data_IF_935201698677
#
_entry.id   IF_935201698677
#
_cell.length_a   1.000
_cell.length_b   1.000
_cell.length_c   1.000
_cell.angle_alpha   90.00
_cell.angle_beta   90.00
_cell.angle_gamma   90.00
#
_symmetry.space_group_name_H-M   'P 1'
#
loop_
_entity.id
_entity.type
_entity.pdbx_description
1 polymer ?
#
# COMPACT_ATOMS: atom_id res chain seq x y z
N UNK A 1 -2.81 0.59 21.52
CA UNK A 1 -3.99 0.41 21.39
C UNK A 1 -4.21 -0.13 19.47
N UNK A 2 -3.32 0.14 18.65
CA UNK A 2 -3.97 -0.66 17.66
C UNK A 2 -2.62 -2.27 17.34
N UNK A 3 -1.82 -2.23 18.19
CA UNK A 3 -0.93 -3.00 18.36
C UNK A 3 -1.75 -4.19 19.33
N UNK A 4 -2.46 -3.96 20.19
CA UNK A 4 -3.30 -4.88 20.86
C UNK A 4 -4.48 -5.42 19.98
N UNK A 5 -4.96 -4.45 19.14
CA UNK A 5 -6.12 -4.94 18.32
C UNK A 5 -5.70 -5.95 17.25
N UNK A 6 -4.46 -5.95 16.49
CA UNK A 6 -3.22 -6.20 15.84
C UNK A 6 -3.41 -8.00 16.60
N UNK A 7 -2.91 -8.05 18.02
CA UNK A 7 -2.50 -8.97 18.29
C UNK A 7 -4.27 -9.93 18.84
N UNK A 8 -4.76 -9.29 18.87
CA UNK A 8 -6.23 -9.39 19.12
C UNK A 8 -7.02 -10.17 17.52
N UNK A 9 -5.96 -10.42 16.71
CA UNK A 9 -6.84 -11.08 15.06
C UNK A 9 -8.04 -9.86 14.75
N UNK A 10 -7.44 -8.69 14.92
CA UNK A 10 -8.45 -7.52 13.75
C UNK A 10 -8.28 -7.82 12.61
N UNK A 11 -7.23 -7.75 12.06
CA UNK A 11 -6.79 -7.66 10.77
C UNK A 11 -7.39 -8.45 9.63
N UNK A 12 -7.60 -9.71 9.80
CA UNK A 12 -8.36 -10.62 8.90
C UNK A 12 -9.90 -10.21 9.04
N UNK A 13 -10.57 -9.25 9.90
CA UNK A 13 -11.81 -8.87 9.84
C UNK A 13 -12.10 -8.16 9.42
N UNK A 14 -10.93 -7.07 9.01
CA UNK A 14 -11.25 -5.71 8.53
C UNK A 14 -10.99 -5.59 7.03
N UNK A 15 -9.60 -7.31 6.84
CA UNK A 15 -10.12 -7.20 4.93
C UNK A 15 -11.41 -7.72 4.54
N UNK A 16 -11.78 -8.58 5.17
CA UNK A 16 -13.46 -8.98 5.06
C UNK A 16 -14.16 -7.99 4.79
N UNK A 17 -14.52 -7.21 5.86
CA UNK A 17 -15.13 -6.07 5.77
C UNK A 17 -15.03 -5.15 4.63
N UNK A 18 -13.76 -4.55 4.64
CA UNK A 18 -13.33 -4.13 2.96
C UNK A 18 -13.62 -4.90 1.49
N UNK A 19 -13.76 -6.21 1.61
CA UNK A 19 -13.65 -7.04 0.74
C UNK A 19 -15.75 -6.93 0.61
N UNK A 20 -15.75 -7.44 1.13
CA UNK A 20 -17.45 -7.10 1.12
C UNK A 20 -18.27 -6.01 0.88
N UNK A 21 -17.43 -4.91 0.61
CA UNK A 21 -17.77 -3.36 0.28
C UNK A 21 -19.21 -2.98 1.00
N UNK A 22 -18.59 -3.19 2.44
CA UNK A 22 -19.61 -2.84 3.94
C UNK A 22 -19.81 -1.36 3.38
N UNK A 23 -20.42 -0.71 4.29
CA UNK A 23 -20.61 0.86 4.30
C UNK A 23 -19.28 1.36 5.15
N UNK A 24 -18.79 0.62 5.74
CA UNK A 24 -17.80 1.25 6.93
C UNK A 24 -16.42 0.44 6.44
N UNK A 25 -16.35 -0.09 4.84
CA UNK A 25 -15.07 -0.21 4.04
C UNK A 25 -13.77 0.71 4.29
N UNK A 26 -14.27 2.51 3.42
CA UNK A 26 -13.47 2.98 3.97
C UNK A 26 -12.44 2.82 5.56
N UNK A 27 -13.59 3.38 6.36
CA UNK A 27 -12.84 3.39 7.44
C UNK A 27 -12.32 2.28 8.34
N UNK A 28 -12.59 1.02 7.34
CA UNK A 28 -11.84 -0.24 8.11
C UNK A 28 -10.63 0.05 7.44
N UNK A 29 -10.39 0.00 6.13
CA UNK A 29 -9.44 0.36 5.21
C UNK A 29 -8.62 1.12 6.05
N UNK A 30 -8.44 2.47 6.47
CA UNK A 30 -7.89 3.68 6.53
C UNK A 30 -7.06 2.52 8.15
N UNK A 31 -7.72 1.73 8.56
CA UNK A 31 -7.41 0.87 10.45
C UNK A 31 -6.13 0.79 9.91
N UNK A 32 -6.65 -0.10 8.62
CA UNK A 32 -5.61 -1.42 8.19
C UNK A 32 -4.22 -0.70 7.99
N UNK A 33 -4.18 0.88 6.85
CA UNK A 33 -3.41 1.45 6.69
C UNK A 33 -2.61 2.51 7.66
N UNK A 34 -3.02 2.39 8.80
CA UNK A 34 -2.17 2.82 9.93
C UNK A 34 -1.50 1.46 10.38
N UNK A 35 -1.77 0.76 10.58
CA UNK A 35 -0.85 -0.48 10.78
C UNK A 35 0.32 -0.64 10.23
N UNK A 36 0.61 -0.05 9.01
CA UNK A 36 2.03 0.31 8.22
C UNK A 36 3.18 0.89 9.19
N UNK A 37 2.88 1.70 9.94
CA UNK A 37 3.08 2.90 10.66
C UNK A 37 3.16 2.86 12.13
N UNK A 38 2.40 2.04 12.61
CA UNK A 38 1.84 1.98 14.30
C UNK A 38 3.14 1.16 14.63
N UNK A 39 3.60 0.59 14.60
CA UNK A 39 4.29 -0.12 15.25
C UNK A 39 5.27 -1.91 14.71
N UNK A 40 6.45 -2.16 14.77
CA UNK A 40 6.81 -2.81 14.56
C UNK A 40 6.07 -4.69 14.12
N UNK A 41 5.12 -4.62 14.99
CA UNK A 41 4.48 -5.66 15.75
C UNK A 41 3.70 -5.68 14.46
N UNK A 42 2.41 -4.63 14.17
CA UNK A 42 1.44 -4.29 13.69
C UNK A 42 1.65 -4.67 12.53
N UNK A 43 2.87 -4.04 11.86
CA UNK A 43 3.26 -4.84 10.64
C UNK A 43 3.76 -5.86 10.54
N UNK A 44 4.72 -6.91 11.34
CA UNK A 44 4.44 -7.92 11.17
C UNK A 44 3.39 -8.77 11.02
N UNK A 45 1.99 -8.27 11.70
CA UNK A 45 0.95 -8.76 11.80
C UNK A 45 0.79 -8.79 10.72
N UNK A 46 0.35 -7.72 9.86
CA UNK A 46 0.17 -7.20 9.13
C UNK A 46 0.49 -7.86 7.54
N UNK A 47 2.16 -8.35 7.67
CA UNK A 47 2.50 -8.54 6.68
C UNK A 47 2.23 -10.30 6.89
N UNK A 48 2.25 -11.01 7.62
CA UNK A 48 1.46 -12.53 8.09
C UNK A 48 0.41 -12.69 7.56
N UNK A 49 -0.50 -11.44 7.46
CA UNK A 49 -2.11 -11.83 6.94
C UNK A 49 -1.72 -11.47 5.42
N UNK A 50 -1.02 -11.32 4.92
CA UNK A 50 -1.16 -10.95 3.41
C UNK A 50 -1.52 -9.85 2.93
N UNK A 51 -1.19 -8.63 4.08
CA UNK A 51 -1.46 -7.49 3.95
C UNK A 51 -0.92 -6.49 2.76
N UNK A 52 0.34 -6.99 2.42
CA UNK A 52 0.83 -5.91 1.15
C UNK A 52 0.10 -6.39 0.05
N UNK A 53 -0.12 -7.17 -0.44
CA UNK A 53 -1.14 -7.69 -1.59
C UNK A 53 -2.68 -7.67 -1.51
N UNK A 54 -3.03 -7.17 -0.12
CA UNK A 54 -4.43 -6.45 0.10
C UNK A 54 -4.19 -5.04 -0.11
N UNK A 55 -3.14 -4.57 0.01
CA UNK A 55 -2.85 -3.04 -0.17
C UNK A 55 -3.09 -2.43 -1.50
N UNK A 56 -2.53 -3.61 -2.46
CA UNK A 56 -1.88 -3.52 -3.87
C UNK A 56 -2.96 -3.71 -4.68
N UNK A 57 -3.63 -4.80 -4.28
CA UNK A 57 -5.26 -4.89 -4.79
C UNK A 57 -6.45 -3.70 -4.54
N UNK A 58 -6.24 -3.12 -3.40
CA UNK A 58 -6.91 -1.55 -3.11
C UNK A 58 -6.45 -0.32 -3.81
N UNK A 59 -5.22 -0.79 -4.61
CA UNK A 59 -4.77 0.29 -5.56
C UNK A 59 -5.80 0.30 -6.80
N UNK A 60 -6.38 -0.15 -6.86
CA UNK A 60 -7.83 -0.70 -7.95
C UNK A 60 -8.94 0.22 -7.90
N UNK A 61 -9.38 0.53 -6.25
CA UNK A 61 -10.48 0.73 -5.99
C UNK A 61 -10.60 2.35 -5.89
N UNK A 62 -11.30 3.13 -6.41
CA UNK A 62 -10.69 4.65 -6.64
C UNK A 62 -11.11 5.27 -5.15
N UNK A 63 -12.19 4.73 -4.43
CA UNK A 63 -11.96 5.01 -2.91
C UNK A 63 -11.28 4.76 -1.76
N UNK A 64 -10.61 4.02 -2.46
CA UNK A 64 -9.33 3.32 -0.99
C UNK A 64 -8.10 3.84 -2.11
N UNK A 65 -7.83 4.04 -3.01
CA UNK A 65 -6.17 3.94 -4.32
C UNK A 65 -5.27 4.50 -3.34
N UNK A 66 -5.99 5.86 -2.83
CA UNK A 66 -4.88 6.99 -2.34
C UNK A 66 -4.45 6.71 -1.21
N UNK A 67 -5.26 6.16 -0.11
CA UNK A 67 -4.78 5.52 1.14
C UNK A 67 -3.84 3.78 0.98
N UNK A 68 -4.56 3.40 -0.10
CA UNK A 68 -3.08 2.44 -0.06
C UNK A 68 -2.30 2.62 -0.69
N UNK A 69 -2.05 3.59 -1.37
CA UNK A 69 -0.71 4.10 -1.77
C UNK A 69 0.13 4.68 -1.34
N UNK A 70 -0.44 5.65 -0.15
CA UNK A 70 -0.03 6.21 1.16
C UNK A 70 0.79 5.26 2.05
N UNK A 71 -0.09 4.50 2.29
CA UNK A 71 0.61 3.20 3.31
C UNK A 71 1.74 2.41 2.66
N UNK A 72 1.12 1.78 1.32
CA UNK A 72 2.20 1.09 0.78
C UNK A 72 4.13 2.22 0.64
N UNK A 73 3.75 3.48 0.34
CA UNK A 73 4.88 4.59 0.11
C UNK A 73 5.62 4.88 1.62
N UNK A 74 4.74 4.69 2.66
CA UNK A 74 5.09 5.25 4.28
C UNK A 74 5.67 3.65 4.66
N UNK A 75 5.24 2.07 4.19
CA UNK A 75 5.66 1.04 4.83
C UNK A 75 7.38 1.13 4.15
N UNK A 76 6.91 1.17 2.56
CA UNK A 76 8.46 1.52 2.03
C UNK A 76 9.51 2.51 2.86
N UNK A 77 9.25 3.47 3.59
CA UNK A 77 10.07 4.62 3.78
C UNK A 77 10.52 4.06 5.56
N UNK A 78 9.74 3.13 6.13
CA UNK A 78 10.05 2.54 7.58
C UNK A 78 11.61 2.20 7.36
N UNK A 79 12.49 2.82 8.11
CA UNK A 79 13.62 2.86 8.90
C UNK A 79 13.95 1.96 10.06
N UNK A 80 14.05 0.51 10.22
CA UNK A 80 14.00 -0.35 10.97
C UNK A 80 15.19 -1.35 11.29
N UNK A 81 16.21 -0.98 12.33
CA UNK A 81 17.17 -2.08 11.97
C UNK A 81 17.62 -2.99 12.27
N UNK A 82 16.07 -4.33 12.28
CA UNK A 82 15.45 -5.49 12.81
C UNK A 82 15.19 -6.33 11.62
N UNK A 83 14.07 -5.55 10.56
CA UNK A 83 13.21 -5.64 10.02
C UNK A 83 13.49 -5.56 8.37
N UNK A 84 14.01 -4.68 7.80
CA UNK A 84 14.54 -4.28 6.67
C UNK A 84 13.45 -4.33 5.78
N UNK A 85 12.31 -3.87 6.39
CA UNK A 85 11.05 -3.79 5.43
C UNK A 85 11.45 -3.26 4.20
N UNK A 86 12.22 -1.91 3.85
CA UNK A 86 12.21 -1.19 2.35
C UNK A 86 12.74 -2.23 1.28
N UNK A 87 13.77 -3.40 2.40
CA UNK A 87 13.82 -4.41 0.85
C UNK A 87 12.65 -5.37 0.78
N UNK A 88 12.40 -6.23 1.64
CA UNK A 88 11.33 -6.98 1.85
C UNK A 88 10.14 -6.60 0.96
N UNK A 89 9.51 -5.18 1.24
CA UNK A 89 8.21 -4.91 0.57
C UNK A 89 8.74 -4.78 -1.29
N UNK A 90 9.93 -4.07 -1.18
CA UNK A 90 10.44 -4.00 -2.71
C UNK A 90 10.38 -4.98 -3.66
N UNK A 91 11.18 -6.54 -3.00
CA UNK A 91 11.02 -7.54 -3.25
C UNK A 91 9.37 -8.42 -4.04
N UNK A 92 8.63 -8.28 -3.09
CA UNK A 92 7.14 -8.48 -3.10
C UNK A 92 6.83 -7.42 -3.94
N UNK A 93 6.76 -6.43 -4.13
CA UNK A 93 6.20 -5.13 -4.76
C UNK A 93 6.61 -5.52 -6.22
N UNK A 94 7.94 -6.29 -6.46
CA UNK A 94 8.36 -6.04 -7.97
C UNK A 94 8.03 -7.47 -8.54
N UNK A 95 7.40 -8.41 -7.74
CA UNK A 95 6.81 -9.69 -8.35
C UNK A 95 5.36 -9.64 -8.65
N UNK A 96 4.79 -8.83 -7.98
CA UNK A 96 3.32 -8.33 -7.99
C UNK A 96 3.16 -7.52 -9.43
N UNK A 97 2.79 -8.28 -10.22
CA UNK A 97 2.54 -7.80 -11.23
C UNK A 97 1.31 -6.72 -11.59
N UNK A 98 0.56 -6.80 -10.37
CA UNK A 98 -0.55 -5.91 -10.62
C UNK A 98 -0.16 -4.15 -9.58
N UNK A 99 0.60 -4.58 -9.11
CA UNK A 99 1.32 -3.31 -8.38
C UNK A 99 1.78 -2.00 -9.52
N UNK A 100 2.64 -2.47 -10.64
CA UNK A 100 3.04 -2.08 -11.36
C UNK A 100 2.02 -1.32 -12.39
N UNK A 101 1.22 -2.21 -12.90
CA UNK A 101 -0.26 -2.29 -13.78
C UNK A 101 -0.74 -1.18 -12.94
N UNK A 102 -0.99 -0.54 -11.26
CA UNK A 102 -2.28 -0.18 -11.21
C UNK A 102 -1.68 1.39 -10.58
N UNK A 103 -0.29 1.20 -10.68
CA UNK A 103 0.24 2.71 -10.59
C UNK A 103 0.47 3.27 -12.23
N UNK A 104 0.36 2.38 -13.35
CA UNK A 104 0.35 3.19 -14.18
C UNK A 104 -0.88 4.03 -14.31
N UNK A 105 -2.27 3.02 -14.01
CA UNK A 105 -3.28 3.59 -13.81
C UNK A 105 -3.81 4.48 -13.20
N UNK A 106 -3.06 4.79 -12.23
CA UNK A 106 -3.21 6.03 -11.46
C UNK A 106 -2.27 7.54 -12.18
N UNK A 107 -1.21 6.95 -12.80
CA UNK A 107 -0.63 8.24 -13.57
C UNK A 107 -1.18 8.27 -14.24
N UNK A 108 -2.12 7.89 -15.47
CA UNK A 108 -2.93 8.12 -16.44
C UNK A 108 -4.24 8.55 -16.20
N UNK A 109 -4.56 8.84 -15.13
CA UNK A 109 -5.73 8.90 -14.43
C UNK A 109 -6.22 10.75 -14.78
N UNK A 110 -7.56 10.13 -15.81
CA UNK A 110 -7.53 11.69 -16.33
C UNK A 110 -8.69 12.69 -15.47
N UNK A 111 -8.56 12.24 -14.17
CA UNK A 111 -9.49 13.37 -13.03
C UNK A 111 -8.09 13.88 -12.53
N UNK A 112 -8.15 14.86 -13.03
CA UNK A 112 -7.31 15.75 -12.12
C UNK A 112 -7.12 15.58 -10.89
N UNK A 113 -8.28 16.18 -10.47
CA UNK A 113 -8.60 16.11 -8.68
C UNK A 113 -8.10 14.41 -8.19
N UNK A 114 -8.11 13.47 -8.90
CA UNK A 114 -7.42 12.41 -8.23
C UNK A 114 -6.17 12.35 -8.41
N UNK A 115 -5.57 12.70 -9.77
CA UNK A 115 -3.92 12.74 -9.62
C UNK A 115 -3.32 14.08 -8.79
N UNK A 116 -3.69 14.53 -8.24
CA UNK A 116 -3.07 15.70 -7.47
C UNK A 116 -3.42 14.95 -5.80
N UNK A 117 -3.86 14.53 -5.71
CA UNK A 117 -3.75 13.52 -4.28
C UNK A 117 -2.96 12.64 -4.19
N UNK A 118 -2.49 11.67 -5.30
CA UNK A 118 -2.11 10.97 -5.50
C UNK A 118 -0.19 11.30 -6.21
N UNK A 119 -0.16 12.53 -6.77
CA UNK A 119 1.36 12.70 -6.49
C UNK A 119 2.13 13.24 -5.91
N UNK A 120 1.67 13.45 -4.79
CA UNK A 120 2.77 13.24 -3.61
C UNK A 120 3.33 12.08 -3.04
N UNK A 121 2.16 11.18 -2.97
CA UNK A 121 2.54 9.93 -2.75
C UNK A 121 3.66 8.68 -3.90
N UNK A 122 3.25 9.36 -5.01
CA UNK A 122 4.25 8.94 -6.23
C UNK A 122 5.37 9.93 -6.23
N UNK A 123 5.92 11.10 -6.11
CA UNK A 123 6.76 11.53 -5.71
C UNK A 123 7.95 11.05 -4.58
N UNK A 124 7.01 10.64 -3.52
CA UNK A 124 7.80 10.31 -2.34
C UNK A 124 8.24 8.48 -2.62
N UNK A 125 7.22 7.79 -3.46
CA UNK A 125 7.62 6.35 -3.80
C UNK A 125 8.93 6.75 -4.75
N UNK A 126 9.35 7.47 -5.37
CA UNK A 126 10.18 7.65 -6.57
C UNK A 126 11.63 8.10 -5.39
N UNK A 127 11.81 8.79 -4.78
CA UNK A 127 12.26 8.70 -3.41
C UNK A 127 12.68 7.46 -2.59
N UNK A 128 11.95 6.72 -2.44
CA UNK A 128 12.28 5.58 -1.64
C UNK A 128 12.72 4.46 -2.14
N UNK A 129 12.15 4.45 -3.28
CA UNK A 129 12.67 2.69 -3.95
C UNK A 129 13.39 3.31 -5.38
N UNK A 130 14.19 3.26 -5.89
CA UNK A 130 15.31 3.56 -7.20
C UNK A 130 14.87 2.30 -7.76
N UNK A 131 14.54 0.83 -7.34
CA UNK A 131 13.99 -0.36 -8.11
C UNK A 131 12.87 -0.13 -8.60
N UNK A 132 12.03 0.19 -7.85
CA UNK A 132 10.59 0.59 -8.16
C UNK A 132 10.48 1.60 -9.17
N UNK A 133 11.47 2.52 -9.12
CA UNK A 133 11.32 3.81 -10.59
C UNK A 133 12.02 3.13 -11.80
N UNK A 134 13.29 2.08 -11.66
CA UNK A 134 13.54 1.80 -12.52
C UNK A 134 12.78 0.61 -13.04
N UNK A 135 11.85 -0.07 -12.66
CA UNK A 135 10.90 -0.82 -13.45
C UNK A 135 9.72 -0.17 -13.82
N UNK A 136 9.08 1.11 -13.11
CA UNK A 136 8.57 1.91 -13.40
C UNK A 136 8.91 2.53 -15.32
N UNK A 137 10.27 3.06 -15.10
CA UNK A 137 10.70 3.70 -16.31
C UNK A 137 11.00 2.48 -17.45
N UNK A 138 10.97 1.42 -17.31
CA UNK A 138 11.01 0.28 -18.35
C UNK A 138 10.05 -0.01 -18.71
N UNK A 139 8.56 0.09 -18.29
CA UNK A 139 7.46 -0.45 -18.78
C UNK A 139 7.39 0.63 -19.87
N UNK A 140 7.02 -0.22 -21.07
CA UNK A 140 6.71 0.23 -22.19
C UNK A 140 5.39 1.02 -22.19
N UNK A 141 4.26 0.29 -21.19
CA UNK A 141 3.45 1.58 -20.92
C UNK A 141 3.05 2.68 -20.08
N UNK A 142 4.07 3.32 -20.07
CA UNK A 142 4.81 4.85 -19.44
C UNK A 142 4.93 5.92 -20.51
N UNK A 143 5.39 4.84 -21.94
CA UNK A 143 5.98 6.15 -23.30
C UNK A 143 4.97 5.69 -24.34
#
# INVERSE_FOLDING_TARGET
>A
RQEQAALAGVVPLLQDLVEKRHNLRVYAFVMLCDMTSASLATRRILWSQGGVAFLVQCLSAPELQTFALEALVGWLGVREHRADWCERLQGVLLEEVDFLRNLLVLFQSERATVFLKILDPLLKLARVSKQINAALAGSDEFF
#
